data_IF_141150953733
#
_entry.id   IF_141150953733
#
_cell.length_a   1.000
_cell.length_b   1.000
_cell.length_c   1.000
_cell.angle_alpha   90.00
_cell.angle_beta   90.00
_cell.angle_gamma   90.00
#
_symmetry.space_group_name_H-M   'P 1'
#
loop_
_entity.id
_entity.type
_entity.pdbx_description
1 polymer ?
#
# COMPACT_ATOMS: atom_id res chain seq x y z
N UNK A 1 -12.13 3.93 -0.59
CA UNK A 1 -11.70 3.02 -0.40
C UNK A 1 -12.15 2.71 -2.47
N UNK A 2 -12.01 3.53 -3.13
CA UNK A 2 -12.33 3.24 -4.48
C UNK A 2 -11.11 2.95 -5.11
N UNK A 3 -11.05 1.81 -5.64
CA UNK A 3 -9.72 1.13 -5.32
C UNK A 3 -9.04 0.80 -7.49
N UNK A 4 -8.26 0.13 -8.38
CA UNK A 4 -7.96 0.33 -9.09
C UNK A 4 -7.12 -0.58 -9.24
N UNK A 5 -6.93 -1.61 -9.18
CA UNK A 5 -5.31 -2.67 -9.73
C UNK A 5 -4.87 -1.99 -11.17
N UNK A 6 -3.99 -1.58 -11.29
CA UNK A 6 -3.09 -1.24 -13.07
C UNK A 6 -1.92 -1.94 -13.19
N UNK A 7 -1.94 -2.01 -14.47
CA UNK A 7 -0.84 -2.56 -15.26
C UNK A 7 -0.58 -1.40 -16.34
N UNK A 8 0.69 -1.96 -16.74
CA UNK A 8 1.44 -0.70 -17.71
C UNK A 8 2.31 -1.95 -18.21
N UNK A 9 1.89 -1.14 -19.77
CA UNK A 9 3.04 -1.92 -20.74
C UNK A 9 3.79 -0.51 -21.32
N UNK A 10 4.93 -0.11 -21.78
CA UNK A 10 5.44 0.89 -22.76
C UNK A 10 6.53 0.14 -23.57
N UNK A 11 5.93 -0.92 -24.38
CA UNK A 11 7.18 -1.44 -25.06
C UNK A 11 7.71 -0.15 -26.05
N UNK A 12 7.23 0.70 -26.61
CA UNK A 12 7.40 2.23 -27.68
C UNK A 12 8.72 3.20 -26.77
N UNK A 13 8.80 2.83 -24.93
CA UNK A 13 9.59 3.53 -24.74
C UNK A 13 11.08 2.68 -24.79
N UNK A 14 11.63 3.39 -25.63
CA UNK A 14 13.53 2.45 -25.85
C UNK A 14 14.53 3.34 -25.14
N UNK A 15 14.57 3.98 -24.34
CA UNK A 15 15.47 5.16 -23.24
C UNK A 15 16.17 4.16 -23.39
N UNK A 16 17.44 3.75 -22.81
CA UNK A 16 18.36 2.86 -22.44
C UNK A 16 18.82 3.03 -20.75
N UNK A 17 18.33 4.27 -20.24
CA UNK A 17 18.45 4.20 -18.79
C UNK A 17 16.77 3.71 -18.30
N UNK A 18 15.90 3.18 -19.05
CA UNK A 18 14.76 2.28 -18.65
C UNK A 18 14.42 1.10 -18.66
N UNK A 19 14.54 0.50 -17.23
CA UNK A 19 15.51 -0.71 -16.82
C UNK A 19 13.87 -1.77 -17.61
N UNK A 20 12.87 -1.40 -17.01
CA UNK A 20 11.54 -2.00 -16.90
C UNK A 20 10.46 -0.64 -17.23
N UNK A 21 9.95 -1.60 -18.37
CA UNK A 21 8.93 -1.32 -19.24
C UNK A 21 7.72 -1.61 -19.05
N UNK A 22 7.68 -2.84 -18.31
CA UNK A 22 6.21 -3.18 -17.53
C UNK A 22 6.28 -3.16 -16.24
N UNK A 23 5.15 -2.56 -15.07
CA UNK A 23 4.86 -2.58 -14.13
C UNK A 23 3.63 -2.89 -13.58
N UNK A 24 3.16 -3.44 -12.37
CA UNK A 24 1.91 -3.31 -12.43
C UNK A 24 2.35 -2.86 -10.55
N UNK A 25 0.77 -2.62 -10.10
CA UNK A 25 0.94 -1.67 -9.15
C UNK A 25 -0.85 -1.60 -8.59
N UNK A 26 -1.00 -1.50 -7.15
CA UNK A 26 -2.33 -1.15 -6.41
C UNK A 26 -2.56 0.36 -7.07
N UNK A 27 -3.58 1.21 -6.56
CA UNK A 27 -3.34 2.45 -7.43
C UNK A 27 -5.32 2.57 -6.92
N UNK A 28 -5.85 4.16 -7.21
CA UNK A 28 -6.72 4.70 -7.56
C UNK A 28 -7.45 5.47 -8.85
N UNK A 29 -8.43 5.43 -9.00
CA UNK A 29 -9.02 5.91 -9.86
C UNK A 29 -7.98 7.18 -10.03
N UNK A 30 -7.75 8.04 -11.27
CA UNK A 30 -7.18 9.28 -11.39
C UNK A 30 -5.68 9.02 -11.53
N UNK A 31 -5.28 8.23 -10.48
CA UNK A 31 -3.58 8.10 -10.31
C UNK A 31 -2.74 7.36 -11.20
N UNK A 32 -1.43 8.07 -11.67
CA UNK A 32 -0.86 7.43 -12.12
C UNK A 32 0.50 6.85 -11.23
N UNK A 33 0.06 6.94 -10.15
CA UNK A 33 1.16 6.30 -9.09
C UNK A 33 0.54 4.87 -8.42
N UNK A 34 1.03 4.58 -7.33
CA UNK A 34 0.43 3.34 -6.63
C UNK A 34 -0.39 4.19 -5.70
N UNK A 35 0.52 5.20 -4.64
CA UNK A 35 -0.18 5.83 -3.31
C UNK A 35 0.01 4.97 -1.95
N UNK A 36 -0.18 3.96 -1.98
CA UNK A 36 -0.23 2.75 -0.47
C UNK A 36 0.88 2.66 -0.57
N UNK A 37 2.36 2.17 -1.45
CA UNK A 37 2.54 2.29 -2.53
C UNK A 37 2.65 0.75 -2.24
N UNK A 38 2.58 0.18 -3.54
CA UNK A 38 3.02 -1.69 -4.08
C UNK A 38 3.00 -1.44 -5.75
N UNK A 39 4.30 -1.91 -6.12
CA UNK A 39 4.58 -1.59 -7.11
C UNK A 39 5.26 -3.36 -7.31
N UNK A 40 5.22 -3.49 -8.67
CA UNK A 40 5.92 -4.70 -9.21
C UNK A 40 6.31 -4.33 -10.72
N UNK A 41 8.01 -4.27 -10.55
CA UNK A 41 8.20 -4.43 -12.34
C UNK A 41 8.82 -5.77 -13.23
N UNK A 42 8.03 -6.04 -14.09
CA UNK A 42 8.00 -7.45 -14.22
C UNK A 42 9.49 -7.42 -15.29
N UNK A 43 10.05 -6.85 -15.89
CA UNK A 43 11.15 -6.83 -16.65
C UNK A 43 12.36 -7.11 -15.33
N UNK A 44 12.34 -6.76 -14.75
CA UNK A 44 13.28 -6.70 -13.73
C UNK A 44 13.45 -7.28 -11.74
N UNK A 45 11.95 -7.79 -12.41
CA UNK A 45 11.63 -8.51 -11.11
C UNK A 45 11.68 -8.06 -9.27
N UNK A 46 11.49 -6.47 -9.44
CA UNK A 46 11.70 -5.87 -8.32
C UNK A 46 10.28 -5.95 -7.67
N UNK A 47 9.95 -6.03 -6.33
CA UNK A 47 8.96 -5.33 -5.33
C UNK A 47 9.32 -4.38 -4.41
N UNK A 48 8.80 -3.30 -4.71
CA UNK A 48 8.78 -1.89 -4.15
C UNK A 48 7.59 -2.11 -3.25
N UNK A 49 7.87 -1.13 -2.26
CA UNK A 49 6.21 -1.28 -1.28
C UNK A 49 7.21 -0.04 0.02
N UNK A 50 6.53 0.43 0.92
CA UNK A 50 6.67 1.34 1.49
C UNK A 50 5.93 1.94 2.72
N UNK A 51 6.56 2.40 4.04
CA UNK A 51 5.14 2.92 5.23
C UNK A 51 5.68 3.93 5.28
N UNK A 52 4.41 5.08 5.35
CA UNK A 52 4.77 6.54 5.72
C UNK A 52 5.57 6.49 6.96
N UNK A 53 6.69 7.69 7.28
CA UNK A 53 7.14 8.07 8.28
C UNK A 53 7.10 9.59 8.23
N UNK A 54 6.19 10.30 9.22
CA UNK A 54 5.86 11.44 9.30
C UNK A 54 6.76 12.37 9.97
N UNK A 55 7.13 13.52 10.15
CA UNK A 55 8.24 14.53 10.49
C UNK A 55 7.20 14.92 11.54
N UNK A 56 7.82 14.30 12.81
CA UNK A 56 7.21 15.25 13.92
C UNK A 56 7.87 16.12 14.11
N UNK A 57 9.24 16.46 13.50
CA UNK A 57 10.16 18.10 13.25
C UNK A 57 9.01 18.63 12.38
N UNK A 58 8.28 19.79 13.10
CA UNK A 58 7.51 20.99 11.84
C UNK A 58 8.51 22.22 11.75
N UNK A 59 9.60 22.15 12.81
CA UNK A 59 10.29 23.09 12.24
C UNK A 59 11.56 22.32 10.86
N UNK A 60 11.81 20.77 10.78
CA UNK A 60 12.44 20.44 9.76
C UNK A 60 11.25 21.09 8.56
N UNK A 61 9.99 20.54 8.80
CA UNK A 61 9.37 20.92 7.29
C UNK A 61 9.31 22.29 6.90
N UNK A 62 8.89 23.19 7.63
CA UNK A 62 9.54 24.32 7.20
C UNK A 62 10.40 24.94 6.72
N UNK A 63 11.98 24.65 7.02
CA UNK A 63 13.23 24.52 6.61
C UNK A 63 14.03 24.15 5.57
N UNK A 64 13.09 22.49 5.20
CA UNK A 64 13.90 22.17 4.46
C UNK A 64 12.89 21.53 2.92
N UNK A 65 11.39 21.83 3.34
CA UNK A 65 10.61 21.46 2.14
C UNK A 65 10.14 22.91 1.21
N UNK A 66 10.61 22.86 -0.07
CA UNK A 66 10.75 23.85 -0.93
C UNK A 66 10.19 23.57 -2.41
N UNK A 67 9.69 24.50 -3.27
CA UNK A 67 9.11 23.93 -4.36
C UNK A 67 10.07 23.82 -5.59
N UNK A 68 11.19 24.30 -5.06
CA UNK A 68 11.91 23.95 -6.46
C UNK A 68 12.44 22.39 -5.61
N UNK A 69 11.49 21.20 -6.32
CA UNK A 69 11.71 20.37 -5.70
C UNK A 69 11.37 19.07 -6.66
N UNK A 70 11.39 17.66 -6.58
CA UNK A 70 10.23 16.75 -7.52
C UNK A 70 9.76 15.61 -6.26
N UNK A 71 8.39 15.96 -6.68
CA UNK A 71 7.39 15.38 -5.29
C UNK A 71 7.75 13.89 -5.12
N UNK A 72 7.93 13.42 -4.20
CA UNK A 72 8.48 11.89 -4.04
C UNK A 72 7.24 10.81 -4.86
N UNK A 73 6.23 11.38 -5.21
CA UNK A 73 5.15 10.53 -6.62
C UNK A 73 5.97 10.39 -7.87
N UNK A 74 6.74 11.38 -7.72
CA UNK A 74 6.55 11.15 -8.95
C UNK A 74 8.58 10.71 -9.30
N UNK A 75 8.99 11.21 -8.04
CA UNK A 75 10.54 10.44 -7.92
C UNK A 75 10.76 9.00 -8.04
N UNK A 76 9.24 8.43 -7.04
CA UNK A 76 8.79 7.14 -6.74
C UNK A 76 9.24 6.46 -8.23
N UNK A 77 7.85 7.14 -9.10
CA UNK A 77 7.96 6.54 -10.27
C UNK A 77 8.88 5.89 -11.10
N UNK A 78 9.86 7.49 -11.36
CA UNK A 78 10.74 7.29 -12.00
C UNK A 78 11.89 6.34 -11.77
N UNK A 79 12.39 6.24 -10.36
CA UNK A 79 13.17 5.72 -9.56
C UNK A 79 12.91 4.17 -10.06
N UNK A 80 11.55 3.60 -9.81
CA UNK A 80 10.82 2.38 -10.19
C UNK A 80 11.60 1.84 -11.96
N UNK A 81 10.82 2.65 -13.24
CA UNK A 81 11.39 2.47 -14.13
C UNK A 81 12.79 2.06 -14.34
N UNK A 82 13.62 2.97 -13.69
CA UNK A 82 14.97 3.36 -13.99
C UNK A 82 15.79 2.14 -13.32
N UNK A 83 15.26 1.41 -12.34
CA UNK A 83 16.06 0.64 -11.61
C UNK A 83 16.59 -1.31 -11.83
N UNK A 84 17.45 -1.89 -12.08
CA UNK A 84 17.58 -2.79 -12.02
C UNK A 84 17.77 -3.45 -10.94
N UNK A 85 18.02 -2.77 -9.68
CA UNK A 85 17.96 -3.27 -8.14
C UNK A 85 17.68 -2.15 -7.39
N UNK A 86 18.35 -2.64 -5.85
CA UNK A 86 17.86 -1.78 -4.85
C UNK A 86 18.77 -0.58 -4.90
N UNK A 87 19.74 -0.51 -5.28
CA UNK A 87 21.21 0.64 -4.89
C UNK A 87 20.81 1.60 -6.34
N UNK A 88 20.02 1.02 -7.16
CA UNK A 88 19.83 1.77 -8.50
C UNK A 88 18.26 2.49 -8.40
N UNK A 89 17.45 1.72 -7.78
CA UNK A 89 16.46 2.60 -7.03
C UNK A 89 16.62 3.93 -6.12
N UNK A 90 17.55 3.65 -5.02
CA UNK A 90 17.71 4.89 -3.91
C UNK A 90 18.97 5.95 -4.88
N UNK A 91 19.64 5.64 -5.85
CA UNK A 91 20.39 6.51 -6.30
C UNK A 91 19.46 7.47 -7.58
N UNK A 92 18.44 6.85 -8.41
CA UNK A 92 17.37 7.67 -8.96
C UNK A 92 16.71 8.45 -7.91
N UNK A 93 15.97 8.01 -6.84
CA UNK A 93 15.07 8.09 -6.11
C UNK A 93 15.54 9.83 -5.35
N UNK A 94 16.89 9.55 -4.83
CA UNK A 94 17.12 10.42 -4.16
C UNK A 94 17.33 11.74 -4.89
N UNK A 95 17.28 12.27 -5.59
CA UNK A 95 17.49 12.96 -6.72
C UNK A 95 16.49 13.93 -6.41
N UNK A 96 16.63 15.54 -6.60
CA UNK A 96 15.91 16.32 -5.90
C UNK A 96 14.61 16.21 -4.70
N UNK A 97 15.10 15.81 -3.81
CA UNK A 97 13.89 15.03 -2.38
C UNK A 97 13.24 16.25 -1.88
N UNK A 98 12.01 16.03 -2.27
CA UNK A 98 11.21 17.23 -1.62
C UNK A 98 10.49 17.42 -0.07
N UNK A 99 10.93 16.41 0.52
CA UNK A 99 10.95 16.12 2.26
C UNK A 99 9.33 16.11 2.20
N UNK A 100 8.59 15.63 1.40
CA UNK A 100 7.20 15.46 0.97
C UNK A 100 6.66 13.80 1.15
N UNK A 101 5.63 13.17 1.67
CA UNK A 101 5.61 11.75 1.72
C UNK A 101 6.81 11.15 2.27
N UNK A 102 6.70 11.07 3.08
CA UNK A 102 8.37 10.84 3.64
C UNK A 102 8.52 9.39 4.10
N UNK A 103 8.85 8.23 3.53
CA UNK A 103 8.84 6.99 3.46
C UNK A 103 9.53 5.96 4.13
N UNK A 104 9.43 5.04 4.55
CA UNK A 104 10.51 3.62 4.57
C UNK A 104 9.92 3.01 3.43
N UNK A 105 11.04 3.32 2.15
CA UNK A 105 10.67 2.33 1.36
C UNK A 105 11.64 0.88 1.50
N UNK A 106 10.94 0.05 1.19
CA UNK A 106 11.28 -1.72 0.77
C UNK A 106 11.50 -2.24 -0.71
N UNK A 107 12.45 -2.43 -1.17
CA UNK A 107 13.01 -3.01 -2.37
C UNK A 107 13.40 -4.45 -2.31
N UNK A 108 12.85 -5.39 -3.07
CA UNK A 108 13.05 -6.83 -2.96
C UNK A 108 13.54 -6.68 -4.12
N UNK A 109 14.61 -7.30 -4.61
CA UNK A 109 14.97 -7.71 -5.89
C UNK A 109 15.21 -9.83 -5.99
N UNK A 110 13.95 -10.15 -6.38
CA UNK A 110 13.49 -11.55 -6.69
C UNK A 110 14.20 -12.30 -7.98
N UNK A 111 15.09 -11.40 -8.80
CA UNK A 111 16.00 -12.08 -9.68
C UNK A 111 17.14 -12.45 -8.55
N UNK A 112 17.83 -11.63 -7.64
CA UNK A 112 18.79 -12.29 -6.51
C UNK A 112 18.69 -13.22 -5.97
N UNK A 113 17.43 -13.19 -5.22
CA UNK A 113 17.05 -14.24 -4.11
C UNK A 113 17.01 -15.32 -4.95
N UNK A 114 15.94 -15.83 -6.12
CA UNK A 114 15.78 -16.70 -7.01
C UNK A 114 17.25 -17.53 -7.63
N UNK A 115 18.05 -16.35 -7.71
CA UNK A 115 19.68 -16.89 -8.06
C UNK A 115 20.66 -17.59 -7.16
N UNK A 116 20.22 -17.04 -5.58
CA UNK A 116 20.34 -17.73 -4.19
C UNK A 116 19.84 -19.08 -4.13
N UNK A 117 18.52 -19.34 -4.15
CA UNK A 117 17.39 -20.34 -3.92
C UNK A 117 17.73 -21.32 -5.36
N UNK A 118 18.09 -21.10 -6.30
CA UNK A 118 18.24 -22.16 -7.44
C UNK A 118 18.27 -23.42 -7.23
N UNK A 119 19.38 -23.73 -5.85
CA UNK A 119 19.59 -24.70 -5.92
C UNK A 119 19.36 -25.39 -4.49
N UNK A 120 18.33 -24.60 -3.36
CA UNK A 120 18.59 -25.00 -2.00
C UNK A 120 19.64 -24.44 -1.77
N UNK A 121 20.37 -23.79 -2.17
CA UNK A 121 22.03 -23.50 -1.84
C UNK A 121 21.77 -23.23 -0.43
N UNK A 122 23.16 -24.05 0.20
CA UNK A 122 23.19 -23.86 1.69
C UNK A 122 24.34 -22.35 1.71
N UNK A 123 24.07 -21.09 2.12
CA UNK A 123 24.71 -20.38 2.21
C UNK A 123 24.14 -19.02 2.35
N UNK A 124 24.55 -17.73 2.95
CA UNK A 124 24.01 -16.30 2.85
C UNK A 124 23.11 -16.06 1.69
N UNK A 125 22.08 -15.02 1.66
CA UNK A 125 21.58 -14.54 0.86
C UNK A 125 22.43 -13.51 0.24
N UNK A 126 22.04 -13.40 -1.56
CA UNK A 126 22.74 -12.49 -1.92
C UNK A 126 22.96 -10.99 -1.78
N UNK A 127 23.95 -10.46 -1.84
CA UNK A 127 23.70 -8.93 -1.81
C UNK A 127 23.01 -8.40 -2.63
N UNK A 128 22.38 -7.26 -2.16
CA UNK A 128 21.58 -6.52 -3.28
C UNK A 128 19.98 -7.23 -3.06
N UNK A 129 19.40 -8.26 -2.75
CA UNK A 129 18.15 -9.16 -2.26
C UNK A 129 17.19 -7.55 -1.70
N UNK A 130 18.13 -7.20 -0.72
CA UNK A 130 17.19 -6.08 0.26
C UNK A 130 17.67 -4.73 0.45
N UNK A 131 16.85 -3.88 -0.05
CA UNK A 131 17.27 -2.37 0.36
C UNK A 131 16.09 -1.62 1.17
N UNK A 132 16.66 -1.16 2.36
CA UNK A 132 15.67 -0.26 3.09
C UNK A 132 16.26 1.13 2.50
N UNK A 133 15.27 1.89 1.78
CA UNK A 133 15.82 3.83 1.95
C UNK A 133 14.45 4.42 2.98
N UNK A 134 14.95 5.38 3.94
CA UNK A 134 14.42 5.97 3.98
C UNK A 134 14.61 7.72 3.87
N UNK A 135 13.30 8.84 3.62
CA UNK A 135 13.62 9.46 3.08
C UNK A 135 13.15 10.70 4.80
N UNK A 136 13.63 11.78 4.94
CA UNK A 136 13.08 13.14 5.32
C UNK A 136 13.16 14.08 4.72
N UNK A 137 12.95 15.30 5.40
CA UNK A 137 12.93 16.79 4.49
C UNK A 137 14.34 16.53 4.37
N UNK A 138 15.60 17.34 3.75
CA UNK A 138 16.81 17.11 3.69
C UNK A 138 17.33 16.08 3.63
N UNK A 139 17.32 14.79 4.53
CA UNK A 139 17.93 13.55 4.13
C UNK A 139 17.41 12.78 3.69
N UNK A 140 17.84 11.62 3.12
CA UNK A 140 17.75 10.16 2.91
C UNK A 140 18.95 9.17 3.25
N UNK A 141 18.35 8.08 3.86
CA UNK A 141 19.27 7.36 3.87
C UNK A 141 18.96 6.08 3.17
N UNK A 142 20.28 5.26 2.79
CA UNK A 142 19.81 3.98 2.05
C UNK A 142 21.10 2.75 2.88
N UNK A 143 20.54 1.88 3.25
CA UNK A 143 21.75 0.60 2.88
C UNK A 143 20.72 -0.35 2.40
N UNK A 144 21.74 -1.21 1.83
CA UNK A 144 21.99 -3.12 1.68
C UNK A 144 21.18 -3.89 3.34
N UNK A 145 20.04 -4.21 3.28
CA UNK A 145 19.55 -5.05 4.52
C UNK A 145 19.62 -6.30 4.13
N UNK A 146 20.12 -6.92 3.39
CA UNK A 146 20.26 -8.36 3.34
C UNK A 146 20.50 -9.19 4.03
N UNK A 147 21.76 -9.00 4.87
CA UNK A 147 22.13 -9.57 5.84
C UNK A 147 21.33 -9.27 7.11
N UNK A 148 20.36 -7.98 7.18
CA UNK A 148 19.75 -7.89 8.62
C UNK A 148 18.45 -8.61 8.21
N UNK A 149 17.76 -9.08 6.73
CA UNK A 149 16.86 -9.87 6.64
C UNK A 149 16.72 -11.06 6.69
N UNK A 150 18.57 -11.88 6.82
CA UNK A 150 18.63 -12.75 6.72
C UNK A 150 19.21 -13.53 7.83
N UNK A 151 19.75 -12.82 8.85
CA UNK A 151 19.98 -12.83 10.35
C UNK A 151 18.26 -12.66 11.10
N UNK A 152 17.65 -11.69 10.45
CA UNK A 152 16.43 -11.53 11.74
C UNK A 152 14.99 -12.83 10.81
N UNK A 153 15.20 -13.17 9.45
CA UNK A 153 14.42 -14.06 9.07
C UNK A 153 12.87 -13.52 8.34
N UNK A 154 13.13 -12.14 8.90
CA UNK A 154 11.99 -10.90 8.37
C UNK A 154 12.38 -9.08 8.41
N UNK A 155 11.56 -8.57 7.77
CA UNK A 155 11.64 -6.92 7.68
C UNK A 155 10.18 -6.37 8.22
N UNK A 156 10.24 -5.94 9.68
CA UNK A 156 8.38 -5.36 9.91
C UNK A 156 8.58 -3.62 9.08
N UNK A 157 7.72 -3.21 8.49
CA UNK A 157 7.33 -1.73 8.38
C UNK A 157 6.18 -1.28 9.02
N UNK A 158 6.18 -0.06 9.78
CA UNK A 158 5.01 0.43 10.68
C UNK A 158 4.95 2.13 10.97
N UNK A 159 5.43 2.45 9.93
CA UNK A 159 5.60 3.74 9.90
C UNK A 159 6.73 4.29 11.02
N UNK A 160 7.54 3.72 11.43
CA UNK A 160 8.64 4.07 12.40
C UNK A 160 9.89 3.80 11.72
N UNK A 161 10.69 5.28 11.44
CA UNK A 161 12.00 4.90 10.82
C UNK A 161 13.04 3.89 11.85
N UNK A 162 13.97 3.26 10.94
CA UNK A 162 14.71 2.36 11.36
C UNK A 162 16.13 3.61 11.69
N UNK A 163 16.42 3.91 10.52
CA UNK A 163 17.65 4.60 10.98
C UNK A 163 17.67 5.88 11.66
N UNK A 164 18.91 5.30 12.49
CA UNK A 164 18.96 6.26 13.98
C UNK A 164 19.04 8.15 13.20
N UNK A 165 19.75 8.13 12.29
CA UNK A 165 19.89 9.78 11.63
C UNK A 165 18.38 10.17 11.38
N UNK A 166 17.59 9.23 10.65
CA UNK A 166 16.49 9.53 10.03
C UNK A 166 15.34 9.81 11.41
N UNK A 167 15.60 8.75 12.47
CA UNK A 167 14.49 8.86 13.97
C UNK A 167 15.21 10.82 14.46
N UNK A 168 16.34 11.19 14.45
CA UNK A 168 16.70 12.17 14.76
C UNK A 168 16.08 13.33 14.41
N UNK A 169 16.54 13.64 12.82
CA UNK A 169 15.86 14.62 12.43
C UNK A 169 14.63 14.52 12.09
N UNK A 170 13.66 13.51 12.32
CA UNK A 170 12.67 13.43 11.91
C UNK A 170 11.88 13.69 13.31
N UNK A 171 12.48 13.80 14.60
CA UNK A 171 11.84 13.98 16.04
C UNK A 171 11.57 13.00 16.58
N UNK A 172 11.45 11.48 16.34
CA UNK A 172 11.17 10.37 16.75
C UNK A 172 11.87 10.21 18.18
N UNK A 173 13.08 10.33 18.29
CA UNK A 173 14.39 10.20 19.58
C UNK A 173 13.59 10.95 20.65
N UNK A 174 13.22 12.38 20.27
CA UNK A 174 12.72 13.28 21.08
C UNK A 174 11.34 13.11 21.65
N UNK A 175 10.17 12.54 20.92
CA UNK A 175 9.26 12.52 20.72
C UNK A 175 8.67 11.03 21.64
N UNK A 176 9.93 10.08 21.54
CA UNK A 176 9.70 8.77 22.64
C UNK A 176 10.56 9.31 23.98
N UNK A 177 11.47 10.06 23.74
CA UNK A 177 11.42 10.50 25.75
C UNK A 177 10.53 11.29 26.06
N UNK A 178 9.44 12.00 25.37
CA UNK A 178 8.53 12.97 25.89
C UNK A 178 7.11 11.82 26.15
N UNK A 179 7.12 11.11 24.84
CA UNK A 179 5.60 10.51 24.92
C UNK A 179 5.96 8.43 24.76
N UNK A 180 7.18 8.44 24.92
CA UNK A 180 7.36 6.90 25.35
C UNK A 180 7.51 5.76 23.99
N UNK A 181 6.76 4.99 24.31
CA UNK A 181 7.00 3.36 23.22
C UNK A 181 6.44 4.22 21.97
N UNK A 182 4.75 4.62 21.98
CA UNK A 182 5.10 4.71 20.64
C UNK A 182 5.39 5.48 19.66
N UNK A 183 6.12 5.92 19.73
CA UNK A 183 7.54 6.95 18.52
C UNK A 183 8.29 6.15 18.66
N UNK A 184 8.92 4.79 19.58
CA UNK A 184 9.87 4.00 19.92
C UNK A 184 10.00 3.26 18.36
N UNK A 185 10.98 2.86 17.40
CA UNK A 185 10.71 1.82 16.56
C UNK A 185 10.74 0.52 17.03
N UNK A 186 10.93 -0.03 17.67
CA UNK A 186 10.99 -1.25 18.68
C UNK A 186 9.97 -1.40 19.33
N UNK A 187 9.26 -0.67 19.82
CA UNK A 187 8.22 -0.98 21.13
C UNK A 187 6.90 -0.18 20.90
N UNK A 188 6.71 0.28 19.27
CA UNK A 188 5.30 0.79 19.51
C UNK A 188 4.48 -0.65 18.73
N UNK A 189 3.32 -0.73 19.27
CA UNK A 189 2.63 -1.72 18.85
C UNK A 189 2.86 -2.93 17.86
N UNK A 190 2.70 -2.22 16.78
CA UNK A 190 2.81 -3.20 15.34
C UNK A 190 4.49 -3.67 15.30
N UNK A 191 5.49 -2.99 16.20
CA UNK A 191 6.70 -3.44 16.61
C UNK A 191 6.59 -5.15 17.27
N UNK A 192 5.60 -4.66 18.34
CA UNK A 192 5.60 -5.88 18.97
C UNK A 192 4.82 -6.63 18.56
N UNK A 193 3.30 -6.82 17.87
CA UNK A 193 3.27 -7.82 17.44
C UNK A 193 3.38 -8.62 16.35
N UNK A 194 4.74 -7.57 14.75
CA UNK A 194 5.39 -8.39 14.56
C UNK A 194 6.43 -9.17 15.15
N UNK A 195 6.70 -8.85 16.40
CA UNK A 195 7.93 -9.71 16.85
C UNK A 195 7.28 -11.52 17.17
N UNK A 196 6.30 -11.05 17.87
CA UNK A 196 5.55 -12.41 18.06
C UNK A 196 5.16 -13.64 17.06
N UNK A 197 4.24 -12.33 15.76
CA UNK A 197 3.73 -13.26 14.97
C UNK A 197 4.41 -13.37 13.66
N UNK A 198 5.73 -12.80 13.33
CA UNK A 198 6.28 -13.30 12.03
C UNK A 198 6.74 -14.80 11.60
N UNK A 199 7.16 -15.38 12.85
CA UNK A 199 7.17 -16.75 12.65
C UNK A 199 5.98 -17.50 12.58
N UNK A 200 4.91 -17.15 12.42
CA UNK A 200 3.93 -17.94 12.13
C UNK A 200 3.78 -17.84 10.64
N UNK A 201 4.37 -17.40 9.92
CA UNK A 201 4.14 -17.37 8.02
C UNK A 201 5.05 -18.09 8.14
N UNK A 202 4.43 -19.49 7.70
CA UNK A 202 5.13 -20.13 6.81
C UNK A 202 4.76 -20.38 5.04
N UNK A 203 3.96 -20.15 4.57
CA UNK A 203 3.43 -19.41 3.25
C UNK A 203 2.34 -18.30 2.80
N UNK A 204 2.25 -18.45 1.94
CA UNK A 204 1.23 -17.00 1.49
C UNK A 204 0.29 -16.74 1.90
N UNK A 205 -0.92 -18.20 2.46
CA UNK A 205 -2.21 -18.38 3.34
C UNK A 205 -1.91 -17.29 4.90
N UNK A 206 -0.67 -17.70 5.64
CA UNK A 206 -0.12 -17.49 6.83
C UNK A 206 -0.11 -15.70 6.91
N UNK A 207 0.45 -15.37 5.89
CA UNK A 207 1.15 -14.16 5.30
C UNK A 207 -0.33 -13.22 5.39
N UNK A 208 -1.28 -13.38 4.93
CA UNK A 208 -2.36 -13.22 4.34
C UNK A 208 -3.11 -12.82 5.58
N UNK A 209 -3.58 -13.78 6.36
CA UNK A 209 -4.30 -13.61 7.53
C UNK A 209 -3.47 -12.86 8.35
N UNK A 210 -1.96 -13.07 8.83
CA UNK A 210 -1.46 -12.15 9.71
C UNK A 210 -1.53 -10.83 9.34
N UNK A 211 -1.07 -10.22 8.21
CA UNK A 211 -1.16 -9.07 6.88
C UNK A 211 -2.76 -8.27 7.18
N UNK A 212 -4.14 -9.04 7.64
CA UNK A 212 -5.08 -8.65 7.34
C UNK A 212 -5.93 -8.95 8.89
N UNK A 213 -5.26 -9.67 9.93
CA UNK A 213 -5.62 -9.48 11.50
C UNK A 213 -5.86 -8.21 12.44
N UNK A 214 -6.77 -8.55 12.96
CA UNK A 214 -6.82 -7.07 14.24
C UNK A 214 -7.51 -8.32 15.66
N UNK A 215 -7.04 -8.77 16.12
CA UNK A 215 -7.17 -9.23 17.51
C UNK A 215 -7.32 -8.39 18.69
N UNK A 216 -7.58 -6.86 18.59
CA UNK A 216 -7.74 -5.69 19.15
C UNK A 216 -8.14 -6.49 20.90
N UNK A 217 -9.40 -6.82 20.83
CA UNK A 217 -10.62 -7.64 21.65
C UNK A 217 -9.38 -8.51 22.88
N UNK A 218 -9.10 -9.34 22.08
CA UNK A 218 -8.17 -10.70 22.77
C UNK A 218 -6.64 -10.35 22.53
N UNK A 219 -6.54 -9.73 21.81
CA UNK A 219 -4.56 -9.22 22.42
C UNK A 219 -4.46 -8.68 23.26
N UNK A 220 -3.26 -9.00 24.14
CA UNK A 220 -3.01 -7.84 25.05
C UNK A 220 -2.33 -6.85 24.29
N UNK A 221 -1.56 -7.03 23.44
CA UNK A 221 0.02 -5.95 23.36
C UNK A 221 -1.78 -4.78 22.17
N UNK A 222 -3.00 -5.24 21.53
CA UNK A 222 -3.81 -4.09 21.42
C UNK A 222 -4.08 -3.23 22.38
N UNK A 223 -4.02 -3.43 23.71
CA UNK A 223 -4.22 -3.10 24.83
C UNK A 223 -6.22 -2.33 24.53
N UNK A 224 -6.85 -2.63 24.03
CA UNK A 224 -7.94 -2.68 24.20
C UNK A 224 -7.84 -1.83 22.99
N UNK A 225 -6.96 -1.61 22.03
CA UNK A 225 -7.09 -0.83 21.22
C UNK A 225 -7.29 -1.40 19.65
N UNK A 226 -8.47 -0.89 19.08
CA UNK A 226 -8.70 -1.58 17.53
C UNK A 226 -7.42 -0.96 16.74
N UNK A 227 -7.06 0.20 16.70
CA UNK A 227 -5.73 0.62 15.91
C UNK A 227 -4.69 -0.07 16.37
N UNK A 228 -4.29 -0.25 17.26
CA UNK A 228 -3.33 -1.10 17.38
C UNK A 228 -2.98 -2.47 17.18
N UNK A 229 -3.12 -2.66 15.94
CA UNK A 229 -3.01 -4.26 15.56
C UNK A 229 -2.29 -3.92 13.94
N UNK A 230 -2.24 -5.02 13.34
CA UNK A 230 -1.15 -4.39 12.11
C UNK A 230 -2.18 -4.23 11.06
N UNK A 231 -3.32 -5.08 11.02
CA UNK A 231 -4.44 -4.06 9.89
C UNK A 231 -5.42 -3.63 10.96
N UNK A 232 -5.22 -1.69 11.21
CA UNK A 232 -5.95 -1.04 12.28
C UNK A 232 -7.26 -0.72 11.69
N UNK A 233 -8.32 -1.05 12.98
CA UNK A 233 -9.82 -0.45 12.40
C UNK A 233 -9.96 0.68 13.43
N UNK A 234 -9.84 1.74 12.61
CA UNK A 234 -10.90 3.35 13.23
C UNK A 234 -11.66 3.10 13.83
N UNK A 235 -12.48 2.42 12.77
CA UNK A 235 -14.02 3.04 12.77
C UNK A 235 -14.82 2.50 13.73
N UNK A 236 -14.22 0.86 14.22
CA UNK A 236 -14.72 0.13 15.74
C UNK A 236 -14.58 1.42 16.63
N UNK A 237 -15.75 1.46 17.94
CA UNK A 237 -15.90 1.46 18.84
C UNK A 237 -15.28 0.88 20.09
N UNK A 238 -14.88 1.54 20.83
CA UNK A 238 -13.17 0.95 21.86
C UNK A 238 -13.65 1.59 23.39
N UNK A 239 -13.39 1.10 24.37
CA UNK A 239 -13.26 1.93 25.43
C UNK A 239 -11.98 1.65 25.95
N UNK A 240 -11.29 3.23 26.14
CA UNK A 240 -9.51 3.17 26.63
C UNK A 240 -9.72 1.95 27.72
N UNK A 241 -8.64 1.90 27.93
CA UNK A 241 -7.48 1.27 29.07
C UNK A 241 -7.62 2.30 30.29
N UNK A 242 -8.00 2.71 31.57
CA UNK A 242 -7.19 3.34 32.55
C UNK A 242 -5.66 2.84 32.73
N UNK A 243 -5.37 2.11 32.53
CA UNK A 243 -3.63 1.69 32.95
C UNK A 243 -2.83 1.14 31.72
N UNK A 244 -3.13 2.02 30.24
CA UNK A 244 -2.45 1.57 29.05
C UNK A 244 -1.42 3.40 29.24
N UNK A 245 -0.43 3.06 29.03
CA UNK A 245 0.07 4.19 29.43
C UNK A 245 0.22 4.68 27.72
N UNK A 246 -0.74 4.03 26.58
CA UNK A 246 -0.54 4.66 25.36
C UNK A 246 -2.14 5.68 25.99
N UNK A 247 -1.27 6.96 25.69
CA UNK A 247 -1.98 8.04 25.67
C UNK A 247 -3.34 8.15 24.20
N UNK A 248 -4.80 7.76 24.68
CA UNK A 248 -5.67 7.68 23.59
C UNK A 248 -5.61 6.59 21.85
N UNK A 249 -5.55 5.83 22.29
CA UNK A 249 -5.89 5.15 20.60
C UNK A 249 -6.78 6.34 19.97
N UNK A 250 -7.06 7.32 20.34
CA UNK A 250 -7.94 8.24 19.81
C UNK A 250 -9.32 8.17 19.39
N UNK A 251 -9.97 9.10 18.48
CA UNK A 251 -11.64 9.03 17.99
C UNK A 251 -11.73 7.95 17.16
N UNK A 252 -12.90 7.49 16.99
CA UNK A 252 -13.51 6.66 15.43
C UNK A 252 -13.26 7.48 14.78
N UNK A 253 -12.62 7.07 13.14
CA UNK A 253 -12.24 7.62 12.38
C UNK A 253 -12.72 6.78 11.27
N UNK A 254 -13.16 7.08 9.94
CA UNK A 254 -13.21 6.56 8.17
C UNK A 254 -11.81 6.11 8.33
N UNK A 255 -10.76 5.41 8.80
CA UNK A 255 -9.10 5.33 8.66
C UNK A 255 -9.42 4.18 9.37
N UNK A 256 -7.82 3.45 8.21
CA UNK A 256 -7.32 2.16 8.97
C UNK A 256 -6.67 1.42 8.03
N UNK A 257 -6.23 0.23 8.04
CA UNK A 257 -6.05 -1.10 7.00
C UNK A 257 -7.51 -1.03 5.77
N UNK A 258 -7.35 -1.12 4.86
CA UNK A 258 -8.40 -0.89 4.01
C UNK A 258 -7.78 -1.94 2.32
N UNK A 259 -6.66 -2.89 2.46
CA UNK A 259 -6.00 -3.74 1.56
C UNK A 259 -5.22 -4.45 2.19
N UNK A 260 -4.98 -5.72 1.80
CA UNK A 260 -3.24 -6.35 1.27
C UNK A 260 -3.24 -6.90 0.02
N UNK A 261 -1.70 -6.65 -0.16
CA UNK A 261 -1.15 -7.60 -1.47
C UNK A 261 -0.07 -8.19 -1.06
N UNK A 262 -0.24 -9.10 -1.52
CA UNK A 262 1.17 -10.22 -1.41
C UNK A 262 1.52 -10.50 -2.51
N UNK A 263 2.78 -11.16 -2.46
CA UNK A 263 3.03 -11.78 -3.75
C UNK A 263 4.56 -13.17 -3.00
N UNK A 264 5.38 -13.61 -3.61
CA UNK A 264 6.60 -14.42 -3.12
C UNK A 264 7.39 -14.55 -4.68
N UNK A 265 8.45 -15.58 -4.58
CA UNK A 265 9.25 -15.26 -5.75
C UNK A 265 8.28 -16.52 -6.28
N UNK A 266 7.99 -17.64 -5.98
CA UNK A 266 6.67 -18.13 -6.72
C UNK A 266 5.89 -17.63 -7.51
N UNK A 267 4.88 -16.83 -6.95
CA UNK A 267 4.17 -15.71 -7.39
C UNK A 267 4.52 -15.49 -8.34
N UNK A 268 5.86 -14.50 -8.53
CA UNK A 268 6.40 -13.88 -9.33
C UNK A 268 6.79 -14.36 -10.74
N UNK A 269 7.62 -15.66 -10.06
CA UNK A 269 8.60 -16.64 -11.48
C UNK A 269 6.87 -16.76 -12.50
N UNK A 270 5.99 -17.87 -12.20
CA UNK A 270 4.47 -18.10 -12.37
C UNK A 270 4.06 -17.34 -13.72
N UNK A 271 3.65 -15.72 -12.98
CA UNK A 271 3.22 -15.16 -13.87
C UNK A 271 3.02 -13.43 -13.42
N UNK A 272 4.24 -12.90 -12.56
CA UNK A 272 4.14 -12.08 -11.96
C UNK A 272 2.94 -11.70 -10.98
N UNK A 273 2.37 -13.17 -10.32
CA UNK A 273 1.33 -13.16 -9.88
C UNK A 273 1.13 -12.06 -8.32
N UNK A 274 -0.23 -11.93 -8.03
CA UNK A 274 -0.27 -10.68 -6.58
C UNK A 274 -1.55 -11.20 -6.11
N UNK A 275 -1.42 -11.25 -5.18
CA UNK A 275 -2.65 -11.49 -4.27
C UNK A 275 -3.33 -10.62 -3.72
N UNK A 276 -4.23 -10.04 -3.51
CA UNK A 276 -5.10 -9.18 -3.01
C UNK A 276 -6.16 -9.20 -2.44
N UNK A 277 -6.55 -8.44 -1.40
CA UNK A 277 -8.32 -7.96 -1.11
C UNK A 277 -8.33 -6.47 -0.22
N UNK A 278 -9.37 -6.28 -0.85
CA UNK A 278 -9.45 -4.76 -0.97
C UNK A 278 -10.91 -4.49 0.27
N UNK A 279 -10.60 -4.76 1.76
CA UNK A 279 -11.30 -4.78 2.48
C UNK A 279 -10.24 -4.05 4.13
N UNK A 280 -10.87 -3.51 4.66
CA UNK A 280 -10.75 -3.41 6.31
C UNK A 280 -10.78 -4.92 6.59
N UNK A 281 -9.69 -4.81 8.01
CA UNK A 281 -9.88 -5.94 8.40
C UNK A 281 -10.83 -6.98 8.80
N UNK A 282 -11.59 -8.06 8.35
CA UNK A 282 -12.56 -8.56 8.84
C UNK A 282 -12.44 -10.53 8.85
N UNK A 283 -12.98 -11.05 10.18
CA UNK A 283 -12.79 -12.26 9.77
C UNK A 283 -12.03 -13.03 10.84
N UNK A 284 -11.19 -12.25 11.51
CA UNK A 284 -10.13 -12.34 12.03
C UNK A 284 -9.78 -11.13 13.17
N UNK A 285 -11.37 -11.58 13.83
CA UNK A 285 -11.16 -10.33 15.31
C UNK A 285 -12.02 -9.53 14.92
N UNK A 286 -12.59 -9.12 13.70
CA UNK A 286 -13.46 -7.92 13.70
C UNK A 286 -14.20 -8.55 12.32
N UNK A 287 -15.70 -7.63 13.14
CA UNK A 287 -17.18 -8.14 11.75
C UNK A 287 -16.56 -6.72 10.45
N UNK A 288 -16.82 -7.48 9.17
CA UNK A 288 -17.18 -6.54 8.21
C UNK A 288 -16.77 -4.78 7.97
N UNK A 289 -16.52 -4.30 7.66
CA UNK A 289 -17.15 -3.17 7.99
C UNK A 289 -18.44 -2.38 7.15
N UNK A 290 -19.58 -1.49 7.18
CA UNK A 290 -19.95 -1.16 6.86
C UNK A 290 -20.57 -0.06 6.75
N UNK A 291 -20.56 0.96 5.60
CA UNK A 291 -20.85 2.78 5.70
C UNK A 291 -22.33 2.76 6.39
N UNK A 292 -23.42 2.08 6.06
CA UNK A 292 -24.80 2.50 6.84
C UNK A 292 -24.85 2.34 8.26
N UNK A 293 -23.45 1.58 8.78
CA UNK A 293 -23.27 1.47 10.34
C UNK A 293 -22.09 1.97 10.77
N UNK A 294 -21.57 2.37 10.40
CA UNK A 294 -20.63 3.81 11.13
C UNK A 294 -20.60 4.81 11.28
N UNK A 295 -20.68 4.72 12.34
CA UNK A 295 -20.79 5.88 14.25
C UNK A 295 -19.85 6.57 13.99
N UNK A 296 -19.12 6.99 13.40
CA UNK A 296 -18.07 8.42 13.30
C UNK A 296 -18.53 9.39 12.49
N UNK A 297 -17.90 10.55 12.00
CA UNK A 297 -17.95 11.65 10.91
C UNK A 297 -18.56 11.13 9.77
N UNK A 298 -19.22 11.30 9.12
CA UNK A 298 -20.27 11.01 7.99
C UNK A 298 -18.80 11.45 6.87
N UNK A 299 -18.69 11.09 5.93
CA UNK A 299 -17.78 10.82 4.77
C UNK A 299 -18.45 10.80 3.25
N UNK A 300 -17.70 11.13 2.31
CA UNK A 300 -18.62 11.11 0.91
C UNK A 300 -17.68 9.76 0.44
N UNK A 301 -18.81 8.98 -0.09
CA UNK A 301 -18.52 7.41 -0.42
C UNK A 301 -19.12 7.20 -1.42
N UNK A 302 -18.44 8.12 -2.40
CA UNK A 302 -19.46 7.68 -3.58
C UNK A 302 -18.96 6.45 -4.69
N UNK A 303 -19.65 5.93 -5.31
CA UNK A 303 -19.42 4.56 -5.67
C UNK A 303 -18.71 2.94 -4.93
N UNK A 304 -19.20 3.68 -3.88
CA UNK A 304 -18.05 2.80 -3.25
C UNK A 304 -19.49 1.69 -2.34
N UNK A 305 -19.27 0.28 -2.37
CA UNK A 305 -20.25 -0.37 -2.08
C UNK A 305 -20.45 -0.25 -0.06
N UNK A 306 -21.73 -0.30 -0.16
CA UNK A 306 -22.12 0.02 1.83
C UNK A 306 -20.89 -1.04 2.56
N UNK A 307 -21.08 -2.15 2.34
CA UNK A 307 -20.70 -3.81 3.13
C UNK A 307 -19.25 -4.24 2.69
N UNK A 308 -18.25 -4.50 3.51
CA UNK A 308 -16.52 -4.74 2.57
C UNK A 308 -16.41 -5.71 3.70
N UNK A 309 -16.84 -6.67 2.60
CA UNK A 309 -16.40 -8.47 3.11
C UNK A 309 -15.76 -9.22 1.65
N UNK A 310 -15.16 -7.91 0.83
CA UNK A 310 -14.87 -8.85 -0.15
C UNK A 310 -13.48 -10.07 -0.30
N UNK A 311 -13.37 -11.28 -1.21
CA UNK A 311 -12.92 -12.08 -1.49
C UNK A 311 -11.26 -11.80 -1.70
N UNK A 312 -10.27 -12.48 -1.05
CA UNK A 312 -9.06 -12.46 -1.98
C UNK A 312 -9.28 -12.89 -3.64
N UNK A 313 -8.46 -11.91 -4.57
CA UNK A 313 -8.63 -11.93 -5.58
C UNK A 313 -6.82 -11.81 -6.15
N UNK A 314 -7.06 -12.46 -7.14
CA UNK A 314 -5.60 -12.52 -7.98
C UNK A 314 -5.45 -12.21 -9.07
N UNK A 315 -4.48 -11.31 -9.13
CA UNK A 315 -3.46 -10.73 -10.49
C UNK A 315 -3.21 -11.44 -11.11
N UNK A 316 -2.92 -11.57 -12.39
CA UNK A 316 -2.02 -11.87 -13.29
C UNK A 316 -1.46 -11.18 -14.37
N UNK A 317 -0.16 -11.05 -15.09
CA UNK A 317 -0.02 -10.31 -16.15
C UNK A 317 -0.71 -10.96 -17.43
N UNK A 318 -0.31 -12.00 -17.44
CA UNK A 318 -0.79 -12.79 -18.57
C UNK A 318 -2.38 -13.01 -18.71
N UNK A 319 -3.27 -12.64 -17.49
CA UNK A 319 -4.32 -12.28 -17.45
C UNK A 319 -5.50 -10.98 -18.20
N UNK A 320 -4.33 -10.05 -17.54
CA UNK A 320 -4.88 -8.83 -17.67
C UNK A 320 -4.01 -8.15 -19.33
N UNK A 321 -3.16 -9.20 -19.91
CA UNK A 321 -3.17 -8.55 -21.30
C UNK A 321 -4.09 -9.31 -21.79
N UNK A 322 -4.42 -10.54 -21.88
CA UNK A 322 -5.48 -10.68 -22.25
C UNK A 322 -7.33 -10.46 -22.49
N UNK A 323 -7.42 -9.55 -21.27
CA UNK A 323 -8.67 -8.47 -21.64
C UNK A 323 -8.23 -7.75 -22.83
N UNK A 324 -8.78 -8.00 -24.54
CA UNK A 324 -8.86 -7.15 -25.21
C UNK A 324 -9.69 -6.27 -24.43
N UNK A 325 -9.98 -4.85 -24.38
CA UNK A 325 -11.05 -3.83 -24.75
C UNK A 325 -11.25 -3.70 -26.16
N UNK A 326 -12.62 -4.32 -27.14
CA UNK A 326 -12.82 -3.84 -28.23
C UNK A 326 -13.70 -2.47 -27.72
N UNK A 327 -12.62 -1.66 -28.05
CA UNK A 327 -13.35 -0.30 -28.03
C UNK A 327 -14.44 -0.40 -29.17
N UNK A 328 -15.77 -0.15 -28.61
CA UNK A 328 -17.12 -0.42 -29.03
C UNK A 328 -16.92 0.96 -30.21
N UNK A 329 -17.18 0.76 -31.87
CA UNK A 329 -17.55 1.90 -32.27
C UNK A 329 -18.86 1.86 -32.08
N UNK A 330 -19.73 2.71 -31.06
CA UNK A 330 -20.59 2.70 -30.75
C UNK A 330 -21.02 4.30 -29.60
N UNK A 331 -19.89 5.01 -30.19
CA UNK A 331 -20.84 6.57 -29.74
C UNK A 331 -22.27 6.40 -29.81
N UNK A 332 -22.86 7.09 -28.60
CA UNK A 332 -24.49 7.01 -28.32
C UNK A 332 -24.56 8.43 -29.22
N UNK A 333 -25.40 8.67 -30.49
CA UNK A 333 -24.34 9.44 -31.20
C UNK A 333 -25.98 10.63 -30.56
N UNK A 334 -26.22 12.01 -30.49
CA UNK A 334 -26.77 12.83 -30.09
C UNK A 334 -28.69 12.58 -30.42
N UNK A 335 -29.05 12.46 -29.57
CA UNK A 335 -30.48 12.72 -29.74
C UNK A 335 -30.58 14.31 -30.78
N UNK A 336 -30.80 14.50 -32.13
CA UNK A 336 -31.59 15.49 -32.91
C UNK A 336 -32.45 15.66 -32.15
N UNK A 337 -32.92 17.26 -32.04
CA UNK A 337 -33.90 17.45 -32.28
C UNK A 337 -34.54 17.86 -33.53
N UNK A 338 -35.74 17.26 -33.66
CA UNK A 338 -36.15 17.48 -35.04
C UNK A 338 -37.73 18.31 -34.74
N UNK A 339 -38.44 19.27 -34.69
CA UNK A 339 -39.58 19.84 -34.41
C UNK A 339 -40.38 19.45 -35.63
N UNK A 340 -41.69 18.81 -35.12
CA UNK A 340 -42.50 18.91 -36.75
C UNK A 340 -44.06 19.37 -35.40
N UNK A 341 -44.50 19.94 -35.84
CA UNK A 341 -45.69 20.93 -35.38
C UNK A 341 -47.19 19.78 -35.30
N UNK A 342 -48.40 20.66 -35.68
CA UNK A 342 -49.07 19.75 -34.99
C UNK A 342 -50.73 19.62 -35.77
N UNK A 343 -51.33 18.24 -35.75
CA UNK A 343 -53.07 18.39 -35.40
C UNK A 343 -53.58 17.04 -35.65
N UNK A 344 -54.54 16.68 -35.00
CA UNK A 344 -56.24 16.20 -35.17
C UNK A 344 -55.97 14.44 -35.16
N UNK A 345 -56.37 13.88 -33.71
CA UNK A 345 -57.54 13.07 -33.94
C UNK A 345 -57.55 11.45 -34.40
N UNK A 346 -57.73 11.00 -33.54
CA UNK A 346 -59.09 9.43 -33.50
C UNK A 346 -58.76 8.29 -32.67
N UNK A 347 -59.24 7.95 -31.46
CA UNK A 347 -59.84 7.27 -31.36
C UNK A 347 -59.14 5.93 -30.74
N UNK A 348 -59.09 5.02 -30.08
CA UNK A 348 -58.83 3.44 -29.98
C UNK A 348 -57.96 2.58 -30.08
N UNK A 349 -57.27 1.64 -29.19
CA UNK A 349 -58.03 1.08 -27.62
C UNK A 349 -56.32 -0.12 -26.96
N UNK A 350 -56.81 0.04 -25.93
CA UNK A 350 -56.47 -1.47 -25.36
C UNK A 350 -54.98 -1.36 -24.91
N UNK A 351 -54.82 -1.52 -23.66
CA UNK A 351 -53.71 -2.50 -22.46
C UNK A 351 -52.40 -2.45 -22.91
N UNK A 352 -51.66 -2.48 -21.41
CA UNK A 352 -51.89 -2.04 -20.51
C UNK A 352 -50.31 -2.19 -19.31
N UNK A 353 -50.15 -0.99 -18.56
CA UNK A 353 -48.81 -1.73 -17.18
C UNK A 353 -47.99 -2.18 -17.49
N UNK A 354 -46.70 -1.77 -17.76
CA UNK A 354 -45.97 -1.70 -16.60
C UNK A 354 -45.07 -2.33 -15.40
N UNK A 355 -44.38 -3.61 -15.05
CA UNK A 355 -43.28 -3.59 -14.35
C UNK A 355 -42.06 -3.84 -15.37
#
# INVERSE_FOLDING_TARGET
MLRVYKSFSFPHVQHSSIRSRQLSMSSYPGYFSSTDDWLITHDTQLAITETTTESVSVRLLQEKVRPLSVTTVIRSVVATLMAAGGRDWYNTFSRHNSGTYNNQWMIVDFNQFRRWNKDRRAGPMADGTFWLVEQMPGLIVAKDMTAKLEEKGYWASYNRPYFKNIQDVGGYTRAALEHGQWFQYDDCPRARLFREWQGMVNDTDSMMRIMTSNHWKTDPLSENCPKNAIAGRYDLPYQPRSDSDYQACGPVKAYGAIDCKVTSSSLLEEDSRVLMVSAPAFGQGTDPFQWTTYTGESVAHWGMPDRWEFPWLEYSVNHAAGIEYEVGEGAPTAVGAAAASPEESSANADTSVVL
#
